data_IF_727014112698
#
_entry.id   IF_727014112698
#
_cell.length_a   1.000
_cell.length_b   1.000
_cell.length_c   1.000
_cell.angle_alpha   90.00
_cell.angle_beta   90.00
_cell.angle_gamma   90.00
#
_symmetry.space_group_name_H-M   'P 1'
#
loop_
_entity.id
_entity.type
_entity.pdbx_description
1 polymer ?
#
# COMPACT_ATOMS: atom_id res chain seq x y z
N UNK A 1 73.32 -18.09 3.20
CA UNK A 1 72.35 -18.90 1.65
C UNK A 1 71.00 -19.47 2.35
N UNK A 2 70.48 -18.20 2.16
CA UNK A 2 69.13 -18.50 1.68
C UNK A 2 67.94 -19.08 0.66
N UNK A 3 67.66 -19.42 0.56
CA UNK A 3 67.02 -20.22 -0.82
C UNK A 3 65.74 -19.59 -0.95
N UNK A 4 65.29 -18.93 -2.15
CA UNK A 4 64.60 -18.26 -2.65
C UNK A 4 62.90 -19.57 -2.67
N UNK A 5 61.75 -18.90 -2.48
CA UNK A 5 60.58 -19.85 -2.03
C UNK A 5 60.17 -19.87 -3.72
N UNK A 6 59.11 -20.66 -4.12
CA UNK A 6 58.67 -21.07 -5.20
C UNK A 6 56.98 -20.27 -5.11
N UNK A 7 56.86 -19.30 -6.41
CA UNK A 7 55.27 -18.61 -6.35
C UNK A 7 53.98 -19.26 -6.58
N UNK A 8 53.14 -19.26 -5.56
CA UNK A 8 52.14 -20.11 -5.66
C UNK A 8 51.31 -19.94 -7.08
N UNK A 9 50.86 -20.93 -6.97
CA UNK A 9 50.09 -20.32 -8.81
C UNK A 9 48.75 -20.74 -8.16
N UNK A 10 47.89 -19.28 -8.52
CA UNK A 10 46.07 -19.28 -8.24
C UNK A 10 45.72 -19.75 -9.58
N UNK A 11 45.42 -21.07 -9.16
CA UNK A 11 44.05 -21.48 -10.27
C UNK A 11 42.44 -20.48 -10.49
N UNK A 12 42.68 -20.19 -11.43
CA UNK A 12 41.53 -19.35 -12.14
C UNK A 12 40.44 -20.44 -12.71
N UNK A 13 39.22 -20.38 -11.20
CA UNK A 13 38.46 -21.22 -11.66
C UNK A 13 37.27 -20.56 -12.23
N UNK A 14 36.98 -20.49 -14.21
CA UNK A 14 36.34 -20.29 -14.92
C UNK A 14 35.06 -20.98 -14.61
N UNK A 15 34.28 -20.40 -14.03
CA UNK A 15 32.58 -20.91 -13.73
C UNK A 15 32.09 -20.30 -15.12
N UNK A 16 31.87 -21.09 -15.91
CA UNK A 16 31.22 -20.78 -16.94
C UNK A 16 29.38 -20.29 -16.81
N UNK A 17 29.36 -19.02 -16.98
CA UNK A 17 27.93 -17.97 -16.63
C UNK A 17 27.15 -18.79 -18.23
N UNK A 18 26.09 -19.27 -17.61
CA UNK A 18 24.95 -20.05 -18.25
C UNK A 18 24.30 -18.64 -18.66
N UNK A 19 24.53 -18.74 -20.42
CA UNK A 19 23.69 -17.23 -20.53
C UNK A 19 22.27 -17.83 -20.75
N UNK A 20 21.69 -17.15 -19.50
CA UNK A 20 20.10 -17.18 -19.59
C UNK A 20 19.01 -16.51 -20.91
N UNK A 21 18.88 -17.59 -21.92
CA UNK A 21 17.95 -17.49 -22.69
C UNK A 21 17.15 -16.11 -22.38
N UNK A 22 16.83 -15.14 -23.20
CA UNK A 22 15.71 -13.98 -23.00
C UNK A 22 14.52 -14.95 -22.71
N UNK A 23 13.68 -15.68 -22.18
CA UNK A 23 12.55 -15.89 -21.99
C UNK A 23 11.75 -14.84 -23.29
N UNK A 24 10.98 -15.00 -24.40
CA UNK A 24 10.03 -14.17 -25.10
C UNK A 24 9.84 -13.14 -24.19
N UNK A 25 9.53 -11.43 -24.33
CA UNK A 25 9.00 -11.04 -23.59
C UNK A 25 7.69 -11.15 -24.15
N UNK A 26 6.89 -11.63 -23.13
CA UNK A 26 5.60 -11.55 -23.15
C UNK A 26 4.92 -10.20 -23.28
N UNK A 27 3.95 -10.05 -24.86
CA UNK A 27 3.97 -8.78 -24.89
C UNK A 27 2.94 -8.04 -24.19
N UNK A 28 3.14 -7.21 -23.93
CA UNK A 28 2.18 -6.40 -22.60
C UNK A 28 0.95 -5.87 -23.52
N UNK A 29 -0.35 -6.38 -22.60
CA UNK A 29 -1.42 -5.92 -23.01
C UNK A 29 -1.51 -4.19 -23.69
N UNK A 30 -2.32 -3.40 -24.55
CA UNK A 30 -2.61 -2.31 -24.41
C UNK A 30 -3.38 -1.73 -23.43
N UNK A 31 -2.70 -0.46 -23.00
CA UNK A 31 -3.92 -0.29 -22.07
C UNK A 31 -4.52 1.28 -22.47
N UNK A 32 -5.59 1.27 -21.64
CA UNK A 32 -6.15 2.81 -21.87
C UNK A 32 -6.82 3.44 -20.31
N UNK A 33 -6.31 4.77 -20.00
CA UNK A 33 -7.13 5.15 -18.56
C UNK A 33 -8.28 5.82 -18.85
N UNK A 34 -9.41 5.48 -18.11
CA UNK A 34 -10.33 6.29 -17.92
C UNK A 34 -10.56 7.07 -16.88
N UNK A 35 -10.21 8.41 -16.95
CA UNK A 35 -10.02 9.27 -16.02
C UNK A 35 -8.32 10.03 -15.67
N UNK A 36 -7.96 11.29 -15.75
CA UNK A 36 -6.52 11.97 -15.50
C UNK A 36 -6.90 12.62 -14.61
N UNK A 37 -6.76 11.99 -13.40
CA UNK A 37 -6.52 12.46 -12.25
C UNK A 37 -5.32 12.02 -11.73
N UNK A 38 -4.73 12.25 -10.21
CA UNK A 38 -3.54 11.71 -9.70
C UNK A 38 -2.69 10.74 -9.90
N UNK A 39 -3.42 9.51 -9.52
CA UNK A 39 -3.59 8.02 -9.94
C UNK A 39 -3.49 7.81 -11.58
N UNK A 40 -4.46 7.89 -12.11
CA UNK A 40 -4.49 8.08 -13.44
C UNK A 40 -3.30 8.10 -14.46
N UNK A 41 -3.36 9.62 -13.82
CA UNK A 41 -1.70 10.18 -14.81
C UNK A 41 -0.58 9.84 -14.02
N UNK A 42 0.10 9.21 -13.62
CA UNK A 42 0.95 9.04 -12.10
C UNK A 42 0.97 6.95 -12.79
N UNK A 43 0.61 6.34 -13.03
CA UNK A 43 0.34 5.07 -13.53
C UNK A 43 0.53 4.96 -15.11
N UNK A 44 -0.44 6.18 -16.27
CA UNK A 44 0.22 6.09 -17.52
C UNK A 44 1.50 6.10 -17.34
N UNK A 45 2.16 7.53 -16.77
CA UNK A 45 3.85 7.76 -16.84
C UNK A 45 4.14 6.86 -16.24
N UNK A 46 3.94 5.72 -15.58
CA UNK A 46 4.86 5.05 -15.32
C UNK A 46 5.14 3.87 -15.67
N UNK A 47 3.87 3.40 -16.51
CA UNK A 47 4.10 2.18 -17.77
C UNK A 47 4.32 2.88 -19.07
N UNK A 48 4.36 4.12 -19.35
CA UNK A 48 5.11 4.40 -20.75
C UNK A 48 6.49 4.17 -20.40
N UNK A 49 7.10 4.67 -19.47
CA UNK A 49 8.24 4.55 -18.65
C UNK A 49 9.10 3.42 -18.75
N UNK A 50 7.77 2.22 -18.11
CA UNK A 50 8.20 0.76 -18.45
C UNK A 50 8.28 0.31 -19.88
N UNK A 51 8.14 0.99 -20.92
CA UNK A 51 7.56 0.55 -21.99
C UNK A 51 6.44 -0.41 -22.50
N UNK A 52 5.28 -0.23 -21.60
CA UNK A 52 4.10 -0.99 -21.51
C UNK A 52 3.15 -0.29 -22.73
N UNK A 53 2.46 -0.47 -23.83
CA UNK A 53 1.62 0.06 -24.38
C UNK A 53 0.23 1.24 -24.06
N UNK A 54 0.75 2.36 -23.77
CA UNK A 54 -0.35 3.52 -23.00
C UNK A 54 -0.70 3.77 -24.18
N UNK A 55 -1.90 3.46 -25.06
CA UNK A 55 -3.18 3.50 -25.93
C UNK A 55 -3.37 5.05 -26.10
N UNK A 56 -3.94 5.27 -24.60
CA UNK A 56 -4.28 6.83 -24.33
C UNK A 56 -4.79 6.92 -23.04
N UNK A 57 -5.43 8.43 -23.02
CA UNK A 57 -6.30 8.00 -22.07
C UNK A 57 -8.13 9.54 -21.67
N UNK A 58 -8.62 8.99 -21.39
CA UNK A 58 -9.77 9.91 -21.44
C UNK A 58 -10.00 10.66 -20.65
N UNK A 59 -10.29 12.05 -20.65
CA UNK A 59 -10.71 13.08 -19.38
C UNK A 59 -12.14 13.51 -19.81
N UNK A 60 -12.98 13.69 -18.68
CA UNK A 60 -14.06 14.23 -18.75
C UNK A 60 -14.26 15.17 -19.33
N UNK A 61 -13.90 16.36 -19.54
CA UNK A 61 -13.83 17.62 -20.37
C UNK A 61 -13.36 17.59 -21.70
N UNK A 62 -14.03 17.88 -22.74
CA UNK A 62 -13.29 17.73 -24.22
C UNK A 62 -13.24 18.99 -24.81
N UNK A 63 -13.43 20.23 -24.39
CA UNK A 63 -13.56 21.75 -23.82
C UNK A 63 -12.27 22.13 -23.39
N UNK A 64 -11.82 21.89 -22.70
CA UNK A 64 -10.49 22.01 -21.39
C UNK A 64 -9.29 21.83 -22.26
N UNK A 65 -8.45 22.40 -22.33
CA UNK A 65 -7.20 22.27 -22.65
C UNK A 65 -6.80 21.45 -22.31
N UNK A 66 -5.75 20.39 -22.93
CA UNK A 66 -4.85 19.49 -22.88
C UNK A 66 -4.72 19.23 -21.45
N UNK A 67 -4.95 17.84 -20.18
CA UNK A 67 -5.08 17.95 -19.33
C UNK A 67 -3.57 18.33 -18.42
N UNK A 68 -2.67 18.45 -19.41
CA UNK A 68 -1.14 19.11 -19.09
C UNK A 68 -1.49 20.66 -18.60
N UNK A 69 -2.48 21.03 -18.15
CA UNK A 69 -2.60 22.18 -17.90
C UNK A 69 -2.07 22.16 -16.12
N UNK A 70 -1.82 20.89 -15.32
CA UNK A 70 -1.01 21.11 -14.22
C UNK A 70 0.11 21.06 -14.25
N UNK A 71 1.14 21.14 -15.50
CA UNK A 71 2.04 21.73 -15.92
C UNK A 71 3.30 20.05 -15.42
N UNK A 72 3.00 19.54 -15.25
CA UNK A 72 3.61 18.28 -14.99
C UNK A 72 4.35 17.37 -15.77
N UNK A 73 3.43 17.19 -17.10
CA UNK A 73 3.96 16.89 -18.03
C UNK A 73 3.76 15.16 -18.10
N UNK A 74 3.21 14.93 -17.15
CA UNK A 74 3.24 13.43 -17.01
C UNK A 74 2.13 12.11 -17.83
N UNK A 75 1.62 13.02 -18.90
CA UNK A 75 0.76 12.28 -20.10
C UNK A 75 1.50 13.15 -21.29
N UNK A 76 2.39 13.50 -21.35
CA UNK A 76 3.32 13.93 -22.39
C UNK A 76 3.44 12.75 -23.38
N UNK A 77 2.89 12.96 -24.32
CA UNK A 77 3.20 11.65 -25.76
C UNK A 77 1.88 10.46 -25.89
N UNK A 78 1.03 11.00 -24.92
CA UNK A 78 0.20 9.62 -24.41
C UNK A 78 -1.40 10.31 -25.22
N UNK A 79 -2.11 10.40 -26.10
CA UNK A 79 -3.14 10.77 -27.11
C UNK A 79 -4.50 10.90 -25.60
N UNK A 80 -4.73 11.58 -25.61
CA UNK A 80 -6.00 11.60 -25.76
C UNK A 80 -7.25 10.99 -26.14
N UNK A 81 -8.24 10.26 -25.92
CA UNK A 81 -9.00 9.33 -26.68
C UNK A 81 -10.57 9.59 -26.09
N UNK A 82 -11.47 9.27 -26.47
CA UNK A 82 -12.97 9.27 -26.27
C UNK A 82 -13.08 7.86 -25.42
N UNK A 83 -14.10 7.93 -25.23
CA UNK A 83 -14.67 6.40 -24.14
C UNK A 83 -14.44 5.41 -25.41
N UNK A 84 -15.17 5.31 -26.17
CA UNK A 84 -14.96 4.37 -27.49
C UNK A 84 -14.15 4.52 -28.05
N UNK A 85 -12.53 4.85 -28.48
CA UNK A 85 -11.74 4.92 -29.07
C UNK A 85 -10.66 4.16 -27.85
N UNK A 86 -11.28 4.72 -26.84
CA UNK A 86 -10.17 3.51 -25.65
C UNK A 86 -10.40 2.26 -25.89
N UNK A 87 -12.42 2.01 -25.39
CA UNK A 87 -12.53 0.77 -25.67
C UNK A 87 -12.29 -0.03 -27.09
N UNK A 88 -12.20 0.52 -28.19
CA UNK A 88 -11.55 -0.20 -29.04
C UNK A 88 -10.57 -0.50 -29.62
N UNK A 89 -9.34 0.64 -28.84
CA UNK A 89 -7.97 0.52 -28.61
C UNK A 89 -7.06 -0.65 -27.91
N UNK A 90 -7.35 -0.54 -26.73
CA UNK A 90 -7.35 -1.05 -25.59
C UNK A 90 -7.80 -2.45 -24.78
N UNK A 91 -7.13 -3.23 -24.49
CA UNK A 91 -6.69 -4.60 -24.19
C UNK A 91 -7.45 -4.45 -22.17
N UNK A 92 -6.80 -3.56 -21.75
CA UNK A 92 -7.19 -3.56 -20.58
C UNK A 92 -7.76 -1.92 -20.26
N UNK A 93 -8.67 -2.01 -19.47
CA UNK A 93 -9.56 -0.27 -19.36
C UNK A 93 -9.20 0.07 -18.01
N UNK A 94 -8.83 0.86 -17.28
CA UNK A 94 -7.85 1.02 -16.26
C UNK A 94 -8.96 2.60 -15.91
N UNK A 95 -9.96 2.15 -14.76
CA UNK A 95 -10.64 3.05 -13.88
C UNK A 95 -10.10 3.78 -12.97
N UNK A 96 -9.63 5.17 -13.32
CA UNK A 96 -9.09 5.92 -12.32
C UNK A 96 -9.65 7.05 -11.51
N UNK A 97 -10.98 6.83 -11.99
CA UNK A 97 -11.90 7.76 -11.28
C UNK A 97 -11.98 8.05 -9.84
N UNK A 98 -12.58 8.80 -9.47
CA UNK A 98 -13.31 8.58 -7.83
C UNK A 98 -14.42 7.92 -7.74
N UNK A 99 -13.83 6.71 -6.02
CA UNK A 99 -14.69 5.62 -6.39
C UNK A 99 -15.97 5.66 -6.25
N UNK A 100 -16.84 6.66 -5.99
CA UNK A 100 -18.01 6.89 -6.37
C UNK A 100 -18.79 6.84 -7.49
N UNK A 101 -17.50 7.19 -8.57
CA UNK A 101 -17.93 7.06 -9.86
C UNK A 101 -17.78 5.75 -10.25
N UNK A 102 -16.49 4.97 -10.28
CA UNK A 102 -16.46 3.00 -10.70
C UNK A 102 -17.39 2.79 -11.68
N UNK A 103 -18.62 2.76 -10.73
CA UNK A 103 -20.02 1.79 -10.97
C UNK A 103 -20.50 2.81 -12.60
N UNK A 104 -20.93 4.47 -12.10
CA UNK A 104 -21.70 4.91 -13.27
C UNK A 104 -20.31 4.86 -14.69
N UNK A 105 -18.80 5.05 -14.32
CA UNK A 105 -17.93 4.94 -15.72
C UNK A 105 -18.20 3.20 -16.06
N UNK A 106 -17.99 2.50 -15.66
CA UNK A 106 -17.93 1.03 -16.05
C UNK A 106 -19.54 0.90 -17.01
N UNK A 107 -20.60 1.12 -16.71
CA UNK A 107 -21.79 0.88 -17.13
C UNK A 107 -22.04 1.95 -18.49
N UNK A 108 -20.98 3.12 -18.78
CA UNK A 108 -21.17 3.24 -20.21
C UNK A 108 -19.95 3.34 -20.84
N UNK A 109 -19.35 2.23 -20.50
CA UNK A 109 -17.79 1.38 -21.19
C UNK A 109 -18.97 0.28 -22.27
N UNK A 110 -18.41 0.33 -23.91
CA UNK A 110 -19.07 -0.86 -24.58
C UNK A 110 -17.81 -2.09 -24.20
N UNK A 111 -18.36 -3.17 -23.38
CA UNK A 111 -17.56 -3.70 -22.65
C UNK A 111 -17.43 -4.92 -23.58
N UNK A 112 -16.33 -6.13 -23.88
CA UNK A 112 -15.84 -7.06 -24.58
C UNK A 112 -15.46 -8.26 -24.00
N UNK A 113 -15.85 -9.38 -24.65
CA UNK A 113 -15.12 -10.71 -23.76
C UNK A 113 -13.25 -10.77 -23.74
N UNK A 114 -12.85 -9.76 -24.19
CA UNK A 114 -11.65 -9.88 -24.31
C UNK A 114 -10.99 -8.60 -23.51
N UNK A 115 -12.16 -7.99 -22.45
CA UNK A 115 -11.31 -6.86 -22.08
C UNK A 115 -11.09 -7.27 -20.53
N UNK A 116 -9.91 -6.39 -20.04
CA UNK A 116 -10.04 -7.00 -18.77
C UNK A 116 -10.28 -5.26 -18.17
N UNK A 117 -11.42 -4.96 -16.83
CA UNK A 117 -11.76 -4.00 -16.49
C UNK A 117 -10.90 -3.91 -14.88
N UNK A 118 -10.02 -2.85 -14.89
CA UNK A 118 -9.50 -2.34 -13.49
C UNK A 118 -9.94 -1.30 -13.37
N UNK A 119 -9.90 -1.26 -11.48
CA UNK A 119 -9.87 0.12 -10.79
C UNK A 119 -8.79 -0.09 -9.79
N UNK A 120 -8.34 1.14 -9.46
CA UNK A 120 -7.32 1.39 -8.39
C UNK A 120 -7.82 1.93 -7.30
N UNK A 121 -9.11 1.90 -6.76
CA UNK A 121 -9.72 2.12 -5.28
C UNK A 121 -9.31 0.90 -4.69
N UNK A 122 -8.75 1.22 -3.20
CA UNK A 122 -8.33 0.64 -2.31
C UNK A 122 -9.51 -0.43 -1.63
N UNK A 123 -10.32 0.52 -1.47
CA UNK A 123 -11.76 -0.15 -1.18
C UNK A 123 -13.30 -0.49 -1.23
N UNK A 124 -13.44 -0.16 -2.92
CA UNK A 124 -14.56 -0.21 -3.44
C UNK A 124 -14.26 -1.78 -4.34
N UNK A 125 -15.15 -2.59 -3.83
CA UNK A 125 -15.63 -4.01 -4.68
C UNK A 125 -15.39 -4.30 -5.87
N UNK A 126 -14.93 -5.29 -6.64
CA UNK A 126 -14.82 -5.52 -7.84
C UNK A 126 -16.35 -5.42 -8.21
N UNK A 127 -17.29 -5.72 -7.86
CA UNK A 127 -18.65 -6.06 -8.06
C UNK A 127 -19.14 -4.57 -8.86
N UNK A 128 -18.79 -3.01 -8.12
CA UNK A 128 -18.88 -2.26 -9.07
C UNK A 128 -18.77 -2.81 -10.63
N UNK A 129 -18.02 -2.88 -10.86
CA UNK A 129 -17.66 -2.87 -12.66
C UNK A 129 -18.45 -3.96 -13.04
N UNK A 130 -19.69 -4.30 -12.52
CA UNK A 130 -20.40 -5.58 -13.36
C UNK A 130 -21.14 -5.49 -14.24
N UNK A 131 -21.31 -4.36 -14.85
CA UNK A 131 -21.14 -4.40 -15.76
C UNK A 131 -20.42 -4.59 -17.29
N UNK A 132 -19.03 -4.67 -17.10
CA UNK A 132 -17.57 -5.07 -17.56
C UNK A 132 -18.16 -6.62 -17.41
N UNK A 133 -18.11 -7.30 -16.35
CA UNK A 133 -18.39 -8.85 -16.18
C UNK A 133 -19.63 -9.10 -16.93
N UNK A 134 -20.80 -8.86 -16.65
CA UNK A 134 -21.68 -9.34 -17.43
C UNK A 134 -21.36 -9.21 -19.27
N UNK A 135 -21.10 -8.61 -19.72
CA UNK A 135 -20.02 -8.67 -21.41
C UNK A 135 -18.81 -9.61 -21.35
N UNK A 136 -18.46 -10.35 -20.40
CA UNK A 136 -17.56 -11.23 -20.46
C UNK A 136 -16.33 -10.66 -20.19
N UNK A 137 -16.20 -9.54 -19.62
CA UNK A 137 -14.94 -8.46 -19.53
C UNK A 137 -13.91 -9.41 -18.04
N UNK A 138 -12.95 -9.71 -17.66
CA UNK A 138 -12.42 -9.55 -16.50
C UNK A 138 -12.42 -8.97 -16.00
N UNK A 139 -12.36 -8.92 -14.86
CA UNK A 139 -12.17 -8.15 -13.52
C UNK A 139 -11.06 -7.71 -12.28
N UNK A 140 -10.51 -7.24 -12.29
CA UNK A 140 -9.19 -6.64 -11.51
C UNK A 140 -9.30 -5.57 -11.15
N UNK A 141 -8.72 -5.24 -9.31
CA UNK A 141 -8.44 -4.14 -9.03
C UNK A 141 -6.81 -4.31 -8.69
N UNK A 142 -6.30 -3.26 -8.40
CA UNK A 142 -5.26 -2.80 -8.35
C UNK A 142 -5.12 -2.00 -8.05
N UNK A 143 -4.54 -1.85 -6.64
CA UNK A 143 -3.91 -0.23 -5.60
C UNK A 143 -3.28 -0.55 -5.47
N UNK A 144 -1.82 0.79 -5.91
CA UNK A 144 -0.73 0.82 -5.57
C UNK A 144 -0.86 1.18 -3.77
N UNK A 145 0.02 1.00 -2.84
CA UNK A 145 0.24 1.36 -1.80
C UNK A 145 1.27 2.57 -1.93
N UNK A 146 0.77 3.53 -2.15
CA UNK A 146 1.17 4.74 -2.67
C UNK A 146 0.76 6.11 -2.28
N UNK A 147 1.11 7.02 -2.14
CA UNK A 147 1.06 8.32 -2.01
C UNK A 147 0.91 9.31 -3.26
N UNK A 148 -0.14 9.56 -3.87
CA UNK A 148 -0.50 9.98 -5.01
C UNK A 148 -0.54 11.94 -4.72
N UNK A 149 -0.41 12.48 -3.32
CA UNK A 149 -1.24 13.68 -3.70
C UNK A 149 -0.06 14.70 -4.53
N UNK A 150 1.14 13.88 -4.43
CA UNK A 150 2.10 14.57 -5.86
C UNK A 150 2.29 13.93 -6.96
N UNK A 151 1.70 13.95 -7.91
CA UNK A 151 2.36 12.85 -8.60
C UNK A 151 3.15 12.71 -9.29
N UNK A 152 4.11 13.60 -9.48
CA UNK A 152 6.13 13.36 -9.97
C UNK A 152 6.38 12.36 -9.19
N UNK A 153 6.12 13.23 -7.92
CA UNK A 153 7.03 12.55 -6.51
C UNK A 153 6.31 11.05 -6.68
N UNK A 154 5.35 10.76 -6.20
CA UNK A 154 4.29 9.29 -6.41
C UNK A 154 4.81 8.45 -7.95
N UNK A 155 5.04 8.82 -9.26
CA UNK A 155 6.02 8.65 -10.26
C UNK A 155 7.34 7.64 -10.08
N UNK A 156 8.25 8.49 -8.47
CA UNK A 156 9.59 8.54 -9.08
C UNK A 156 9.90 7.00 -7.91
N UNK A 157 8.76 7.67 -6.81
CA UNK A 157 8.48 7.15 -5.77
C UNK A 157 7.95 5.48 -5.66
N UNK A 158 7.45 5.22 -6.96
CA UNK A 158 6.57 4.06 -7.12
C UNK A 158 7.30 2.69 -6.89
N UNK A 159 8.37 2.45 -7.56
CA UNK A 159 9.28 1.16 -7.68
C UNK A 159 9.87 1.32 -5.76
N UNK A 160 9.81 -0.32 -5.68
CA UNK A 160 10.08 -0.66 -4.22
C UNK A 160 8.46 -0.61 -3.65
N UNK A 161 7.64 -0.25 -3.73
CA UNK A 161 6.42 0.10 -3.65
C UNK A 161 5.51 -1.48 -3.46
N UNK A 162 4.24 -1.62 -2.65
CA UNK A 162 3.13 -2.96 -2.83
C UNK A 162 2.04 -2.55 -3.71
N UNK A 163 1.26 -3.49 -3.96
CA UNK A 163 -0.01 -3.05 -4.64
C UNK A 163 -0.69 -4.23 -4.56
N UNK A 164 -2.25 -3.74 -3.87
CA UNK A 164 -2.81 -5.32 -3.65
C UNK A 164 -3.45 -5.13 -5.02
N UNK A 165 -3.91 -6.21 -5.64
CA UNK A 165 -4.14 -6.66 -6.69
C UNK A 165 -5.66 -7.83 -5.92
N UNK A 166 -6.73 -8.02 -6.33
CA UNK A 166 -8.20 -8.73 -6.95
C UNK A 166 -8.15 -9.04 -8.05
N UNK A 167 -8.59 -10.29 -7.99
CA UNK A 167 -8.81 -11.00 -9.31
C UNK A 167 -10.37 -11.76 -9.05
N UNK A 168 -11.74 -10.93 -10.02
CA UNK A 168 -12.73 -11.55 -9.80
C UNK A 168 -12.39 -12.91 -10.47
N UNK A 169 -12.59 -14.15 -10.38
CA UNK A 169 -12.63 -15.09 -11.14
C UNK A 169 -14.58 -15.23 -11.70
N UNK A 170 -14.27 -15.60 -13.17
CA UNK A 170 -15.66 -16.01 -13.99
C UNK A 170 -16.25 -16.40 -13.47
N UNK A 171 -18.04 -16.30 -13.38
CA UNK A 171 -18.55 -17.45 -12.84
C UNK A 171 -18.67 -18.97 -13.44
N UNK A 172 -17.55 -19.21 -13.16
CA UNK A 172 -17.52 -21.04 -13.28
C UNK A 172 -18.62 -22.05 -12.45
N UNK A 173 -19.31 -22.93 -12.85
CA UNK A 173 -19.87 -23.79 -12.64
C UNK A 173 -19.45 -24.06 -10.75
N UNK A 174 -20.66 -24.15 -10.34
CA UNK A 174 -21.27 -24.50 -8.57
C UNK A 174 -19.76 -24.85 -8.14
N UNK A 175 -18.90 -24.04 -7.16
CA UNK A 175 -17.90 -24.75 -6.61
C UNK A 175 -17.84 -25.81 -5.48
N UNK A 176 -17.80 -26.91 -6.01
CA UNK A 176 -17.31 -28.31 -4.90
C UNK A 176 -16.51 -27.76 -3.76
N UNK A 177 -17.53 -27.30 -3.14
CA UNK A 177 -16.47 -26.95 -1.49
C UNK A 177 -15.59 -28.64 -1.39
N UNK A 178 -14.57 -28.32 -1.56
CA UNK A 178 -13.30 -29.49 -0.82
C UNK A 178 -12.30 -29.34 -1.22
N UNK A 179 -12.06 -28.92 -2.91
CA UNK A 179 -10.84 -28.89 -3.16
C UNK A 179 -9.75 -27.66 -2.49
N UNK A 180 -8.97 -28.32 -1.59
CA UNK A 180 -7.88 -27.12 -1.68
C UNK A 180 -7.22 -27.27 -3.30
N UNK A 181 -7.67 -25.96 -3.50
CA UNK A 181 -6.97 -24.89 -4.50
C UNK A 181 -5.53 -25.48 -4.31
N UNK A 182 -4.70 -26.14 -5.05
CA UNK A 182 -3.38 -26.11 -5.56
C UNK A 182 -3.25 -24.84 -6.58
N UNK A 183 -2.65 -23.82 -5.86
CA UNK A 183 -2.69 -22.82 -6.75
C UNK A 183 -2.12 -22.34 -7.53
N UNK A 184 -2.26 -23.31 -8.70
CA UNK A 184 -2.16 -22.56 -10.17
C UNK A 184 -2.55 -21.38 -10.54
N UNK A 185 -1.36 -20.35 -10.49
CA UNK A 185 -1.41 -18.82 -10.95
C UNK A 185 -1.86 -18.84 -12.38
N UNK A 186 -3.50 -17.98 -12.30
CA UNK A 186 -3.62 -17.83 -13.63
C UNK A 186 -3.36 -17.39 -14.62
N UNK A 187 -3.66 -16.52 -15.93
CA UNK A 187 -2.79 -15.96 -17.08
C UNK A 187 -3.49 -15.01 -16.81
N UNK A 188 -4.28 -14.07 -16.21
CA UNK A 188 -4.70 -13.11 -15.50
C UNK A 188 -3.81 -12.45 -14.67
N UNK A 189 -3.63 -13.14 -13.08
CA UNK A 189 -2.72 -13.14 -12.32
C UNK A 189 -1.18 -13.10 -12.80
N UNK A 190 -0.77 -13.59 -13.63
CA UNK A 190 0.47 -13.90 -14.26
C UNK A 190 0.99 -12.15 -15.07
N UNK A 191 -0.14 -12.18 -15.27
CA UNK A 191 -0.28 -10.94 -16.30
C UNK A 191 -0.11 -9.66 -15.94
N UNK A 192 -1.18 -9.19 -14.79
CA UNK A 192 -1.61 -8.74 -13.75
C UNK A 192 0.01 -8.28 -12.71
N UNK A 193 0.68 -9.86 -12.15
CA UNK A 193 2.20 -9.30 -11.84
C UNK A 193 3.34 -9.04 -12.71
N UNK A 194 3.03 -9.21 -14.20
CA UNK A 194 4.10 -8.87 -14.60
C UNK A 194 3.85 -7.09 -15.17
N UNK A 195 3.04 -6.59 -14.82
CA UNK A 195 2.76 -5.27 -15.05
C UNK A 195 2.72 -4.62 -14.16
N UNK A 196 2.53 -5.03 -12.82
CA UNK A 196 2.83 -4.74 -11.58
C UNK A 196 4.36 -4.41 -11.21
N UNK A 197 5.12 -5.46 -11.79
CA UNK A 197 6.64 -5.83 -11.44
C UNK A 197 7.25 -4.68 -13.02
N UNK A 198 6.49 -4.57 -13.93
CA UNK A 198 7.10 -3.22 -14.81
C UNK A 198 7.51 -2.05 -14.34
N UNK A 199 6.59 -1.71 -13.58
CA UNK A 199 6.65 -0.52 -12.95
C UNK A 199 7.08 -0.31 -11.35
N UNK A 200 7.94 -1.58 -10.96
CA UNK A 200 8.51 -1.70 -9.79
C UNK A 200 7.73 -1.91 -8.78
N UNK A 201 6.53 -2.48 -8.88
CA UNK A 201 5.72 -2.78 -7.74
C UNK A 201 5.91 -4.32 -7.44
N UNK A 202 5.92 -4.58 -6.13
CA UNK A 202 5.58 -6.18 -5.40
C UNK A 202 4.28 -6.02 -5.69
N UNK A 203 3.51 -7.39 -6.05
CA UNK A 203 2.20 -7.70 -6.00
C UNK A 203 1.39 -8.45 -4.29
N UNK A 204 0.89 -8.28 -3.79
CA UNK A 204 -0.06 -8.34 -2.48
C UNK A 204 -1.55 -8.92 -3.25
N UNK A 205 -2.18 -10.07 -2.91
CA UNK A 205 -3.26 -10.75 -3.55
C UNK A 205 -4.48 -10.52 -2.11
N UNK A 206 -5.10 -10.13 -2.52
CA UNK A 206 -6.45 -9.54 -1.91
C UNK A 206 -7.32 -10.53 -1.57
N UNK A 207 -7.90 -11.38 -0.91
CA UNK A 207 -8.96 -12.19 -0.62
C UNK A 207 -11.06 -11.46 -1.43
N UNK A 208 -11.22 -12.02 -2.46
CA UNK A 208 -12.68 -11.43 -2.69
C UNK A 208 -13.08 -10.93 -1.00
N UNK A 209 -14.14 -9.97 -1.35
CA UNK A 209 -15.10 -8.88 -0.49
C UNK A 209 -13.60 -8.76 0.79
N UNK A 210 -12.54 -8.17 0.79
CA UNK A 210 -11.62 -7.92 1.59
C UNK A 210 -10.93 -6.84 1.37
N UNK A 211 -11.25 -6.12 0.49
CA UNK A 211 -10.62 -4.35 -0.20
C UNK A 211 -11.08 -3.43 0.93
N UNK A 212 -11.98 -3.42 1.67
CA UNK A 212 -12.60 -2.45 2.49
C UNK A 212 -11.61 -2.62 3.46
N UNK A 213 -11.29 -3.76 4.58
CA UNK A 213 -10.44 -4.25 5.53
C UNK A 213 -9.09 -3.95 4.97
N UNK A 214 -8.44 -4.28 4.33
CA UNK A 214 -7.39 -3.90 3.38
C UNK A 214 -6.66 -2.82 3.72
N UNK A 215 -7.79 -1.58 3.23
CA UNK A 215 -7.71 0.23 2.96
C UNK A 215 -7.75 0.66 3.88
N UNK A 216 -8.30 0.05 5.07
CA UNK A 216 -8.76 0.52 6.19
C UNK A 216 -6.98 -0.11 7.13
N UNK A 217 -6.88 -1.14 6.94
CA UNK A 217 -5.18 -1.13 6.94
C UNK A 217 -4.25 -0.21 6.69
N UNK A 218 -3.72 -0.24 5.37
CA UNK A 218 -3.39 0.92 4.89
C UNK A 218 -3.33 1.97 5.22
N UNK A 219 -4.74 2.41 5.56
CA UNK A 219 -5.33 4.43 6.20
C UNK A 219 -4.50 4.15 7.34
N UNK A 220 -4.52 3.19 8.33
CA UNK A 220 -3.55 3.40 9.54
C UNK A 220 -2.21 3.78 9.63
N UNK A 221 -1.49 2.86 8.29
CA UNK A 221 0.18 3.15 7.75
C UNK A 221 0.09 4.62 7.82
N UNK A 222 -0.57 5.18 6.74
CA UNK A 222 -0.56 6.37 6.16
C UNK A 222 -1.49 7.20 7.04
N UNK A 223 -2.79 7.98 6.40
CA UNK A 223 -3.49 9.26 7.23
C UNK A 223 -2.99 9.34 8.22
N UNK A 224 -3.81 8.20 8.84
CA UNK A 224 -3.55 8.26 10.67
C UNK A 224 -2.25 8.30 11.15
N UNK A 225 -1.08 8.12 10.56
CA UNK A 225 0.05 8.29 10.79
C UNK A 225 0.20 10.02 11.07
N UNK A 226 -0.23 10.47 10.01
CA UNK A 226 -0.35 11.99 9.82
C UNK A 226 -0.77 12.85 10.72
N UNK A 227 -1.98 12.04 11.09
CA UNK A 227 -3.21 12.85 12.16
C UNK A 227 -2.68 12.28 13.86
N UNK A 228 -1.55 11.56 14.07
CA UNK A 228 -1.46 11.47 15.22
C UNK A 228 0.19 12.12 15.43
N UNK A 229 0.93 12.56 14.45
CA UNK A 229 1.74 13.91 14.02
C UNK A 229 1.35 15.46 14.51
N UNK A 230 0.03 15.80 14.12
CA UNK A 230 -0.54 16.17 14.40
C UNK A 230 -1.07 16.32 15.16
N UNK A 231 -1.42 15.66 16.55
CA UNK A 231 -2.05 15.85 17.74
C UNK A 231 -0.64 15.95 18.56
N UNK A 232 0.63 14.99 18.17
CA UNK A 232 1.56 15.57 18.79
C UNK A 232 1.56 16.89 18.65
N UNK A 233 1.88 17.73 17.30
CA UNK A 233 2.56 18.93 17.38
C UNK A 233 1.53 19.74 18.04
N UNK A 234 -0.04 19.56 18.05
CA UNK A 234 -0.94 20.20 19.38
C UNK A 234 -0.73 20.03 20.29
N UNK A 235 -0.28 19.20 21.06
CA UNK A 235 0.09 19.09 22.64
C UNK A 235 1.12 19.56 22.86
N UNK A 236 2.29 19.92 22.04
CA UNK A 236 3.33 20.32 22.42
C UNK A 236 3.07 22.28 22.39
N UNK A 237 2.30 22.70 21.03
CA UNK A 237 2.08 24.02 21.12
C UNK A 237 1.43 24.48 22.88
N UNK A 238 0.23 23.89 23.19
CA UNK A 238 0.14 23.56 24.75
C UNK A 238 1.02 23.61 25.48
N UNK A 239 1.97 22.74 25.43
CA UNK A 239 3.52 23.07 26.43
C UNK A 239 3.82 24.07 26.21
N UNK A 240 3.88 24.88 25.46
CA UNK A 240 4.88 26.14 24.78
C UNK A 240 6.12 25.85 23.98
N UNK A 241 6.39 24.85 23.62
CA UNK A 241 6.88 24.60 21.97
C UNK A 241 6.47 25.53 21.00
N UNK A 242 7.47 26.13 20.15
CA UNK A 242 7.65 27.05 19.12
C UNK A 242 6.94 26.33 18.17
N UNK A 243 6.32 26.19 17.04
CA UNK A 243 5.97 25.79 16.09
C UNK A 243 7.22 25.65 15.19
N UNK A 244 7.85 26.23 14.88
CA UNK A 244 9.35 26.19 14.15
C UNK A 244 9.96 24.69 14.48
N UNK A 245 9.98 24.33 16.24
CA UNK A 245 10.73 23.25 16.30
C UNK A 245 10.22 22.42 16.19
N UNK A 246 9.11 22.17 16.71
CA UNK A 246 7.82 21.16 16.33
C UNK A 246 8.19 20.19 15.62
N UNK A 247 7.85 20.15 14.00
CA UNK A 247 8.42 19.23 13.07
C UNK A 247 9.67 19.19 12.44
N UNK A 248 10.69 19.36 13.27
CA UNK A 248 12.02 19.21 13.34
C UNK A 248 12.01 18.60 13.88
N UNK A 249 11.21 18.65 14.92
CA UNK A 249 12.17 17.05 16.12
C UNK A 249 10.67 16.00 16.16
N UNK A 250 9.33 16.20 15.61
CA UNK A 250 8.69 15.23 15.62
C UNK A 250 8.93 14.01 14.16
N UNK A 251 9.10 14.48 13.59
CA UNK A 251 9.54 13.96 12.14
C UNK A 251 10.52 12.84 11.95
N UNK A 252 11.76 13.17 13.03
CA UNK A 252 12.78 12.41 13.01
C UNK A 252 12.53 11.27 14.06
N UNK A 253 11.87 11.97 15.10
CA UNK A 253 11.26 10.72 15.97
C UNK A 253 10.44 9.27 15.58
N UNK A 254 9.55 10.23 14.42
CA UNK A 254 8.24 9.30 13.93
C UNK A 254 9.29 8.19 13.05
N UNK A 255 10.10 8.95 12.23
CA UNK A 255 11.15 8.12 11.11
C UNK A 255 11.77 7.05 12.36
N UNK A 256 12.85 7.60 13.09
CA UNK A 256 13.45 6.11 14.29
C UNK A 256 12.25 5.31 14.93
N UNK A 257 10.72 5.51 14.68
CA UNK A 257 10.46 5.19 15.29
C UNK A 257 9.67 3.79 14.13
N UNK A 258 9.68 4.24 13.31
CA UNK A 258 9.41 3.45 11.45
C UNK A 258 10.59 2.67 12.05
N UNK A 259 11.61 3.32 12.16
CA UNK A 259 12.90 2.39 11.75
C UNK A 259 13.34 0.81 12.88
N UNK A 260 13.06 1.42 13.93
CA UNK A 260 12.87 0.67 15.20
C UNK A 260 11.73 -0.54 14.90
N UNK A 261 10.73 -0.07 13.80
CA UNK A 261 9.38 -1.08 14.07
C UNK A 261 10.04 -2.28 13.13
N UNK A 262 10.70 -1.50 11.71
CA UNK A 262 11.78 -2.72 10.80
C UNK A 262 12.32 -3.33 11.02
N UNK A 263 13.07 -2.93 12.12
CA UNK A 263 14.33 -3.82 12.97
C UNK A 263 13.69 -4.90 13.39
N UNK A 264 12.60 -4.39 14.27
CA UNK A 264 12.13 -5.47 15.02
C UNK A 264 11.42 -7.03 14.12
N UNK A 265 10.39 -6.19 13.20
CA UNK A 265 9.85 -7.24 12.20
C UNK A 265 11.25 -8.06 11.54
N UNK A 266 12.02 -7.79 10.97
CA UNK A 266 13.22 -8.50 10.35
C UNK A 266 13.50 -9.16 11.68
N UNK A 267 13.82 -9.27 12.77
CA UNK A 267 14.66 -10.11 13.59
C UNK A 267 13.62 -11.13 14.05
N UNK A 268 12.34 -10.65 13.92
CA UNK A 268 11.39 -12.28 14.31
C UNK A 268 10.78 -12.74 13.28
N UNK A 269 10.81 -12.19 11.96
CA UNK A 269 10.66 -13.02 10.40
C UNK A 269 10.99 -14.29 10.45
N UNK A 270 11.86 -15.26 11.48
CA UNK A 270 11.82 -16.52 11.11
C UNK A 270 10.54 -17.24 12.65
N UNK A 271 10.46 -16.25 13.28
CA UNK A 271 9.50 -17.28 14.38
C UNK A 271 8.24 -16.37 14.23
N UNK A 272 8.01 -15.53 13.06
CA UNK A 272 6.80 -15.06 13.45
C UNK A 272 5.61 -16.29 13.02
N UNK A 273 4.62 -16.68 13.67
CA UNK A 273 3.32 -17.74 13.74
C UNK A 273 2.56 -17.35 13.01
N UNK A 274 1.93 -17.69 12.10
CA UNK A 274 0.73 -17.61 11.23
C UNK A 274 -0.70 -16.52 12.09
N UNK A 275 -0.72 -16.99 13.66
CA UNK A 275 -1.26 -16.33 14.84
C UNK A 275 -1.03 -15.02 14.95
N UNK A 276 -0.08 -14.72 14.65
CA UNK A 276 0.46 -13.42 15.80
C UNK A 276 1.39 -12.66 14.84
N UNK A 277 0.88 -12.43 13.76
CA UNK A 277 1.85 -11.92 12.46
C UNK A 277 2.67 -10.55 13.08
N UNK A 278 2.33 -9.74 13.64
CA UNK A 278 2.37 -8.66 14.03
C UNK A 278 3.09 -8.60 15.42
N UNK A 279 3.35 -9.27 16.09
CA UNK A 279 3.62 -9.58 17.71
C UNK A 279 5.34 -9.21 17.93
N UNK A 280 5.60 -9.30 16.60
CA UNK A 280 7.12 -8.43 16.41
C UNK A 280 7.17 -7.21 17.14
N UNK A 281 6.39 -6.45 16.59
CA UNK A 281 6.19 -5.05 16.29
C UNK A 281 6.34 -4.26 17.73
N UNK A 282 5.91 -5.53 18.93
CA UNK A 282 5.82 -5.36 20.20
C UNK A 282 6.77 -4.42 21.15
N UNK A 283 7.74 -5.35 20.48
CA UNK A 283 9.66 -4.77 20.79
C UNK A 283 10.04 -4.03 20.24
N UNK A 284 9.24 -3.15 19.71
CA UNK A 284 9.73 -1.86 18.88
C UNK A 284 8.73 -0.48 19.58
N UNK A 285 7.56 -0.98 20.31
CA UNK A 285 7.25 -0.32 21.77
C UNK A 285 8.57 0.67 22.88
N UNK A 286 8.29 1.92 23.00
CA UNK A 286 9.07 2.85 23.77
C UNK A 286 8.35 3.68 24.58
N UNK A 287 8.76 4.12 25.93
CA UNK A 287 7.66 4.98 26.23
C UNK A 287 7.11 4.31 27.79
N UNK A 288 6.08 5.05 28.20
CA UNK A 288 5.57 4.76 29.59
C UNK A 288 4.59 3.30 29.83
N UNK A 289 4.32 3.33 28.71
CA UNK A 289 3.48 1.59 28.81
C UNK A 289 4.40 0.64 27.94
N UNK A 290 5.08 0.67 27.57
CA UNK A 290 6.16 -0.43 27.31
C UNK A 290 7.29 -1.00 28.81
N UNK A 291 7.12 0.12 30.12
CA UNK A 291 7.60 -0.36 30.75
C UNK A 291 7.28 -0.22 32.03
N UNK A 292 5.30 -0.34 31.95
CA UNK A 292 4.23 -0.18 32.68
C UNK A 292 4.67 0.74 33.87
N UNK A 293 4.50 2.39 33.34
CA UNK A 293 5.35 2.99 34.16
C UNK A 293 3.81 3.95 34.73
N UNK A 294 3.45 3.60 35.56
CA UNK A 294 1.96 3.79 35.90
C UNK A 294 2.08 5.06 36.23
N UNK A 295 2.29 5.79 37.10
CA UNK A 295 2.65 6.86 37.33
C UNK A 295 2.92 8.36 36.24
N UNK A 296 3.43 7.72 35.21
CA UNK A 296 3.84 8.39 33.95
C UNK A 296 2.47 8.63 33.05
N UNK A 297 1.33 7.46 32.72
CA UNK A 297 0.58 7.15 32.31
C UNK A 297 -0.55 7.96 32.85
N UNK A 298 -0.47 8.00 34.18
CA UNK A 298 -1.81 8.85 34.98
C UNK A 298 -1.17 10.10 34.67
N UNK A 299 -0.11 10.90 34.56
CA UNK A 299 0.41 12.08 34.37
C UNK A 299 -0.19 12.42 33.20
N UNK A 300 0.15 11.63 32.18
CA UNK A 300 -0.33 11.90 30.82
C UNK A 300 -1.55 12.72 30.38
N UNK A 301 -2.33 11.45 31.05
CA UNK A 301 -4.12 11.11 31.17
C UNK A 301 -4.83 12.30 31.89
N UNK A 302 -4.23 12.84 33.24
CA UNK A 302 -4.55 13.95 34.09
C UNK A 302 -4.00 15.26 33.40
N UNK A 303 -2.81 15.72 32.66
CA UNK A 303 -2.61 16.42 31.46
C UNK A 303 -3.87 16.51 30.50
N UNK A 304 -3.87 15.98 29.70
CA UNK A 304 -5.06 16.12 28.79
C UNK A 304 -6.11 16.72 29.19
N UNK A 305 -7.25 15.83 30.64
CA UNK A 305 -8.00 16.63 30.89
C UNK A 305 -8.09 17.71 31.64
N UNK A 306 -6.90 18.44 32.29
CA UNK A 306 -7.09 19.80 32.65
C UNK A 306 -6.63 20.84 31.45
N UNK A 307 -6.04 19.98 30.29
CA UNK A 307 -6.16 21.36 28.91
C UNK A 307 -7.26 21.19 28.39
N UNK A 308 -8.91 20.47 28.76
CA UNK A 308 -9.96 19.79 28.32
C UNK A 308 -9.89 18.86 26.93
N UNK A 309 -8.79 18.08 26.94
CA UNK A 309 -8.32 17.48 25.44
C UNK A 309 -9.09 16.07 25.73
N UNK A 310 -9.21 15.56 24.49
CA UNK A 310 -10.35 13.93 24.51
C UNK A 310 -9.11 13.00 24.90
N UNK A 311 -8.96 12.26 26.14
CA UNK A 311 -8.40 10.88 26.63
C UNK A 311 -8.74 9.93 25.92
N UNK A 312 -9.82 9.76 25.11
CA UNK A 312 -9.94 8.12 24.84
C UNK A 312 -9.09 8.45 23.37
N UNK A 313 -8.56 8.93 22.89
CA UNK A 313 -7.60 8.48 22.11
C UNK A 313 -6.33 8.35 22.02
N UNK A 314 -6.08 8.78 23.53
CA UNK A 314 -4.32 8.56 24.42
C UNK A 314 -4.93 7.20 24.76
N UNK A 315 -6.21 6.82 25.19
CA UNK A 315 -6.37 5.53 25.69
C UNK A 315 -6.50 4.50 24.95
N UNK A 316 -7.24 4.33 23.91
CA UNK A 316 -7.37 3.49 22.46
C UNK A 316 -5.79 3.40 21.85
N UNK A 317 -4.95 4.19 21.92
CA UNK A 317 -3.21 3.81 21.61
C UNK A 317 -2.63 2.88 22.51
N UNK A 318 -3.00 3.08 23.60
CA UNK A 318 -1.88 3.07 24.81
C UNK A 318 -2.43 1.10 25.05
N UNK A 319 -3.97 0.87 24.66
CA UNK A 319 -4.80 -0.19 24.67
C UNK A 319 -4.36 -1.07 23.74
N UNK A 320 -3.55 -0.62 22.65
CA UNK A 320 -3.44 -1.51 21.40
C UNK A 320 -2.18 -1.58 22.12
N UNK A 321 -0.95 -0.55 22.37
CA UNK A 321 0.10 -1.05 23.18
C UNK A 321 0.20 -2.06 24.14
N UNK A 322 -0.68 -1.89 24.87
CA UNK A 322 -0.79 -3.12 25.73
C UNK A 322 -1.31 -4.57 25.12
N UNK A 323 -1.74 -4.61 24.37
CA UNK A 323 -1.97 -5.66 23.28
C UNK A 323 -0.88 -6.32 22.39
N UNK A 324 -0.19 -5.44 21.85
CA UNK A 324 1.16 -5.90 21.39
C UNK A 324 2.03 -6.15 22.20
N UNK A 325 2.52 -5.15 23.64
CA UNK A 325 3.08 -5.90 24.12
C UNK A 325 3.14 -7.09 24.74
N UNK A 326 1.71 -7.27 25.05
CA UNK A 326 1.35 -8.73 25.77
C UNK A 326 1.29 -10.08 24.46
N UNK A 327 1.57 -9.76 22.96
CA UNK A 327 1.73 -10.39 22.29
C UNK A 327 3.34 -11.06 22.38
N UNK A 328 4.10 -9.97 22.13
CA UNK A 328 5.27 -9.95 22.04
C UNK A 328 6.32 -10.80 23.43
N UNK A 329 4.67 -10.94 24.77
CA UNK A 329 6.10 -11.55 25.81
C UNK A 329 6.53 -9.99 26.45
N UNK A 330 6.56 -9.11 26.11
CA UNK A 330 7.51 -7.83 26.37
C UNK A 330 6.94 -7.90 28.19
N UNK A 331 5.88 -7.57 28.64
CA UNK A 331 5.71 -7.28 30.02
C UNK A 331 4.96 -8.40 30.38
N UNK A 332 4.74 -8.70 31.52
CA UNK A 332 4.53 -9.80 33.21
C UNK A 332 2.61 -9.64 32.77
N UNK A 333 2.08 -10.77 32.76
CA UNK A 333 0.45 -10.60 33.19
C UNK A 333 0.52 -9.16 34.14
N UNK A 334 0.76 -9.15 35.20
CA UNK A 334 0.68 -8.23 36.39
C UNK A 334 1.34 -7.01 35.98
N UNK A 335 2.11 -6.96 35.17
CA UNK A 335 2.16 -5.39 34.16
C UNK A 335 1.17 -4.59 33.26
N UNK A 336 0.78 -5.66 32.70
CA UNK A 336 -0.40 -5.71 31.96
C UNK A 336 -2.02 -5.25 32.48
N UNK A 337 -1.87 -6.19 33.77
CA UNK A 337 -3.07 -5.85 34.43
C UNK A 337 -2.95 -4.16 35.02
N UNK A 338 -2.22 -3.69 35.60
CA UNK A 338 -1.65 -2.64 36.40
C UNK A 338 -1.88 -1.44 35.22
N UNK A 339 -1.19 -1.41 33.91
CA UNK A 339 -1.23 -0.36 32.79
C UNK A 339 -3.02 -0.61 32.51
N UNK A 340 -3.80 -1.53 32.17
CA UNK A 340 -5.04 -1.47 32.17
C UNK A 340 -5.95 -0.80 33.07
N UNK A 341 -5.68 -0.87 34.64
CA UNK A 341 -6.14 -0.49 35.41
C UNK A 341 -6.19 0.93 35.19
N UNK A 342 -5.22 1.02 35.21
CA UNK A 342 -4.37 2.78 34.82
C UNK A 342 -5.23 3.61 34.21
N UNK A 343 -5.81 2.80 32.99
CA UNK A 343 -6.25 3.31 31.49
C UNK A 343 -7.91 3.93 32.32
N UNK A 344 -8.52 2.13 32.60
CA UNK A 344 -9.81 2.32 32.89
C UNK A 344 -10.30 3.54 33.96
N UNK A 345 -9.58 3.73 35.11
CA UNK A 345 -9.97 4.89 35.76
C UNK A 345 -10.69 6.42 34.75
N UNK A 346 -10.15 6.21 33.46
CA UNK A 346 -10.35 7.90 32.52
C UNK A 346 -11.39 7.41 31.81
N UNK A 347 -12.30 6.05 32.02
CA UNK A 347 -13.32 5.92 30.87
C UNK A 347 -14.31 6.45 30.82
N UNK A 348 -15.11 6.95 29.46
CA UNK A 348 -15.79 7.63 29.68
C UNK A 348 -16.96 7.00 30.45
N UNK A 349 -17.83 7.71 31.49
CA UNK A 349 -19.02 7.26 32.10
C UNK A 349 -19.98 7.11 31.25
#
# INVERSE_FOLDING_TARGET
>A
MTRPGKPYSAKTNTSSARRLTPVPAQAHPRIAFIGAGRVGRSLACAFQRAGVPVVGYVARDQKSAPVDTAGDGLLAGIPRLSLTEAALQADWLWLTVPDDHIAHVADTIAWRDHHVAVHCSGATELTAMRSAQNAGAALLGFHPLQIFSQPRIAVDTLPGSRVGIEIAHAPSAPAQRGAQEDAQTTPLQQQATALARAIGLTPLFIRPGQRALYHAGAGYAASALVSMLAEAANLWALAGIESEDMLDALLPLASKTIAAAEAAAATNATNATRSAPVAPLGHAIAGPVARADIGVIQRHLQALETHGLDVALYRSVAEKQVALLGQAGALTTTQLDAVKAALAVYAPR
#
